data_IF_440914057251
#
_entry.id   IF_440914057251
#
_cell.length_a   1.000
_cell.length_b   1.000
_cell.length_c   1.000
_cell.angle_alpha   90.00
_cell.angle_beta   90.00
_cell.angle_gamma   90.00
#
_symmetry.space_group_name_H-M   'P 1'
#
loop_
_entity.id
_entity.type
_entity.pdbx_description
1 polymer ?
#
# COMPACT_ATOMS: atom_id res chain seq x y z
N UNK A 1 51.94 -26.06 47.70
CA UNK A 1 51.16 -26.39 48.90
C UNK A 1 50.03 -25.94 48.48
N UNK A 2 48.86 -26.42 48.58
CA UNK A 2 47.65 -26.40 48.23
C UNK A 2 46.78 -25.86 49.21
N UNK A 3 45.80 -24.99 50.10
CA UNK A 3 44.43 -25.47 50.26
C UNK A 3 43.37 -25.58 49.92
N UNK A 4 42.24 -26.24 50.49
CA UNK A 4 41.20 -27.14 50.21
C UNK A 4 40.36 -25.70 50.24
N UNK A 5 39.45 -25.36 49.57
CA UNK A 5 38.31 -24.31 50.07
C UNK A 5 36.75 -25.30 49.70
N UNK A 6 35.93 -25.19 50.37
CA UNK A 6 34.98 -26.24 50.71
C UNK A 6 33.74 -25.64 49.64
N UNK A 7 32.72 -26.45 48.98
CA UNK A 7 31.78 -26.36 48.39
C UNK A 7 30.14 -25.89 49.38
N UNK A 8 29.41 -24.97 49.23
CA UNK A 8 28.13 -24.47 49.44
C UNK A 8 27.31 -24.41 48.69
N UNK A 9 26.66 -25.32 48.46
CA UNK A 9 25.23 -25.26 47.08
C UNK A 9 24.10 -24.33 47.85
N UNK A 10 23.48 -23.76 47.55
CA UNK A 10 22.41 -22.78 48.01
C UNK A 10 21.29 -22.94 46.95
N UNK A 11 20.21 -23.93 46.82
CA UNK A 11 19.32 -23.82 45.77
C UNK A 11 17.93 -22.44 46.57
N UNK A 12 17.41 -22.05 45.38
CA UNK A 12 16.25 -20.56 45.43
C UNK A 12 15.45 -20.83 44.32
N UNK A 13 14.35 -21.82 44.78
CA UNK A 13 12.99 -22.10 43.76
C UNK A 13 12.67 -20.33 44.56
N UNK A 14 11.86 -19.95 43.45
CA UNK A 14 11.37 -18.55 43.28
C UNK A 14 10.05 -18.42 43.15
N UNK A 15 9.02 -19.16 42.89
CA UNK A 15 7.49 -19.42 42.94
C UNK A 15 6.99 -18.09 42.86
N UNK A 16 6.95 -17.13 42.25
CA UNK A 16 6.09 -16.22 42.04
C UNK A 16 4.31 -16.17 41.61
N UNK A 17 3.75 -16.19 43.02
CA UNK A 17 2.13 -16.17 42.71
C UNK A 17 1.63 -14.70 42.25
N UNK A 18 1.16 -15.18 41.09
CA UNK A 18 0.33 -13.99 40.62
C UNK A 18 -1.15 -13.68 41.75
N UNK A 19 -1.15 -12.67 41.90
CA UNK A 19 -2.36 -12.14 42.76
C UNK A 19 -3.32 -11.55 41.93
N UNK A 20 -4.65 -12.19 42.42
CA UNK A 20 -5.52 -11.76 41.11
C UNK A 20 -6.35 -10.46 42.21
N UNK A 21 -6.84 -9.60 41.68
CA UNK A 21 -7.42 -8.26 42.15
C UNK A 21 -8.76 -8.72 41.38
N UNK A 22 -9.82 -8.38 42.21
CA UNK A 22 -11.15 -8.54 42.31
C UNK A 22 -11.75 -7.00 41.37
N UNK A 23 -13.26 -7.69 40.97
CA UNK A 23 -14.03 -6.77 40.12
C UNK A 23 -14.70 -6.34 41.13
N UNK A 24 -14.25 -4.33 41.48
CA UNK A 24 -15.19 -3.29 42.06
C UNK A 24 -16.39 -3.39 41.31
N UNK A 25 -17.56 -3.51 42.01
CA UNK A 25 -18.57 -3.16 41.37
C UNK A 25 -19.32 -1.72 42.17
N UNK A 26 -19.66 -0.72 41.27
CA UNK A 26 -20.27 0.61 41.98
C UNK A 26 -21.37 1.00 41.00
N UNK A 27 -22.51 0.91 41.58
CA UNK A 27 -23.47 2.21 41.36
C UNK A 27 -23.53 3.68 42.44
N UNK A 28 -24.55 4.60 41.98
CA UNK A 28 -25.13 5.38 40.64
C UNK A 28 -25.27 7.15 41.28
N UNK A 29 -25.86 7.80 40.32
CA UNK A 29 -27.13 8.01 39.60
C UNK A 29 -26.94 9.13 38.91
N UNK A 30 -28.09 9.86 38.40
CA UNK A 30 -28.08 10.66 37.53
C UNK A 30 -27.77 11.98 36.66
N UNK A 31 -28.38 12.59 36.50
CA UNK A 31 -29.33 13.12 35.26
C UNK A 31 -29.26 14.62 34.62
N UNK A 32 -30.47 14.65 34.10
CA UNK A 32 -30.44 15.98 33.30
C UNK A 32 -29.55 16.28 31.52
N UNK A 33 -29.71 17.12 30.84
CA UNK A 33 -31.13 17.22 30.21
C UNK A 33 -31.32 18.19 28.96
N UNK A 34 -31.77 18.29 28.08
CA UNK A 34 -32.23 18.67 26.69
C UNK A 34 -30.75 18.89 26.14
N UNK A 35 -30.81 18.69 24.30
CA UNK A 35 -31.79 19.41 23.93
C UNK A 35 -32.34 18.82 22.33
N UNK A 36 -32.86 19.11 21.80
CA UNK A 36 -33.83 18.60 20.20
C UNK A 36 -34.14 19.81 19.10
N UNK A 37 -33.43 19.57 18.07
CA UNK A 37 -33.72 19.75 16.63
C UNK A 37 -33.65 19.04 15.69
N UNK A 38 -34.40 19.31 14.61
CA UNK A 38 -35.19 18.31 13.95
C UNK A 38 -34.34 17.10 13.04
N UNK A 39 -34.68 16.30 12.48
CA UNK A 39 -34.48 15.43 11.17
C UNK A 39 -35.11 15.99 9.90
N UNK A 40 -34.61 15.97 8.73
CA UNK A 40 -34.57 16.34 7.04
C UNK A 40 -34.60 15.28 6.60
N UNK A 41 -35.75 15.25 6.18
CA UNK A 41 -35.98 13.83 5.71
C UNK A 41 -36.12 14.02 3.81
N UNK A 42 -34.34 13.59 3.43
CA UNK A 42 -34.15 13.53 1.98
C UNK A 42 -34.01 11.62 1.77
N UNK A 43 -35.25 11.05 1.49
CA UNK A 43 -35.60 10.45 0.45
C UNK A 43 -35.57 10.35 -1.06
N UNK A 44 -34.09 9.74 -1.40
CA UNK A 44 -33.49 9.45 -2.52
C UNK A 44 -32.97 7.81 -2.65
N UNK A 45 -33.81 6.90 -3.33
CA UNK A 45 -33.60 5.46 -3.88
C UNK A 45 -32.70 5.42 -4.21
N UNK A 46 -31.83 4.87 -3.62
CA UNK A 46 -30.39 4.33 -3.58
C UNK A 46 -30.18 3.05 -4.35
N UNK A 47 -30.26 2.49 -5.63
CA UNK A 47 -30.01 1.15 -6.07
C UNK A 47 -29.06 0.84 -5.45
N UNK A 48 -29.21 -0.75 -4.39
CA UNK A 48 -28.84 -1.38 -4.08
C UNK A 48 -27.56 -2.55 -4.81
N UNK A 49 -26.58 -1.63 -4.92
CA UNK A 49 -25.18 -2.13 -5.47
C UNK A 49 -25.07 -3.02 -3.81
N UNK A 50 -24.74 -4.54 -3.91
CA UNK A 50 -24.79 -5.53 -3.12
C UNK A 50 -23.81 -5.01 -2.24
N UNK A 51 -24.21 -4.54 -1.18
CA UNK A 51 -23.71 -4.52 0.59
C UNK A 51 -24.11 -5.59 0.57
N UNK A 52 -22.97 -6.76 1.38
CA UNK A 52 -23.20 -7.95 2.05
C UNK A 52 -24.56 -7.62 3.39
N UNK A 53 -25.50 -8.39 3.42
CA UNK A 53 -26.34 -7.81 4.04
C UNK A 53 -25.90 -8.22 5.43
N UNK A 54 -25.97 -6.66 6.63
CA UNK A 54 -25.62 -7.32 7.92
C UNK A 54 -26.72 -7.83 8.35
N UNK A 55 -26.71 -9.47 8.69
CA UNK A 55 -28.11 -9.82 9.20
C UNK A 55 -27.79 -9.81 10.72
N UNK A 56 -28.12 -8.70 10.99
CA UNK A 56 -28.93 -8.48 12.25
C UNK A 56 -29.98 -9.69 12.76
N UNK A 57 -30.06 -10.21 13.49
CA UNK A 57 -30.83 -11.49 14.17
C UNK A 57 -31.78 -10.54 14.73
N UNK A 58 -33.10 -11.29 14.79
CA UNK A 58 -34.22 -10.98 15.23
C UNK A 58 -34.26 -10.35 16.94
N UNK A 59 -32.85 -10.95 17.28
CA UNK A 59 -32.55 -10.20 18.72
C UNK A 59 -32.16 -8.81 18.37
N UNK A 60 -31.68 -8.02 17.39
CA UNK A 60 -30.92 -7.13 16.95
C UNK A 60 -29.35 -7.20 17.39
N UNK A 61 -28.75 -8.37 17.56
CA UNK A 61 -27.45 -8.64 17.61
C UNK A 61 -26.92 -9.23 16.21
N UNK A 62 -25.99 -8.27 15.96
CA UNK A 62 -25.02 -8.75 14.59
C UNK A 62 -24.64 -9.82 14.80
N UNK A 63 -25.21 -10.79 13.90
CA UNK A 63 -24.96 -11.86 13.85
C UNK A 63 -23.40 -12.34 13.13
N UNK A 64 -22.54 -13.11 13.72
CA UNK A 64 -20.95 -13.13 12.72
C UNK A 64 -21.79 -14.01 11.86
N UNK A 65 -21.30 -13.38 10.74
CA UNK A 65 -21.00 -14.51 8.95
C UNK A 65 -20.17 -15.62 9.78
N UNK A 66 -20.77 -16.61 8.97
CA UNK A 66 -20.01 -18.36 9.59
C UNK A 66 -18.59 -18.21 8.91
N UNK A 67 -17.75 -19.28 8.82
CA UNK A 67 -17.23 -19.91 8.39
C UNK A 67 -16.92 -19.95 6.96
N UNK A 68 -18.40 -20.53 6.74
CA UNK A 68 -19.15 -20.99 4.77
C UNK A 68 -18.75 -19.65 4.19
N UNK A 69 -19.92 -19.02 5.01
CA UNK A 69 -20.24 -17.89 4.14
C UNK A 69 -18.77 -16.53 4.11
N UNK A 70 -17.73 -16.90 4.78
CA UNK A 70 -15.91 -16.29 5.01
C UNK A 70 -15.20 -16.62 3.95
N UNK A 71 -15.98 -17.87 3.39
CA UNK A 71 -15.43 -18.97 2.32
C UNK A 71 -15.61 -18.67 1.10
N UNK A 72 -16.68 -17.94 0.77
CA UNK A 72 -17.06 -17.61 -0.51
C UNK A 72 -16.28 -16.46 -1.41
N UNK A 73 -15.89 -16.88 -2.53
CA UNK A 73 -15.21 -16.10 -3.00
C UNK A 73 -15.85 -15.01 -3.77
N UNK A 74 -15.30 -13.54 -3.52
CA UNK A 74 -15.92 -12.25 -3.46
C UNK A 74 -15.75 -12.03 -5.06
N UNK A 75 -17.12 -11.68 -5.39
CA UNK A 75 -17.09 -11.22 -6.86
C UNK A 75 -15.79 -10.36 -7.64
N UNK A 76 -14.71 -9.24 -6.52
CA UNK A 76 -14.04 -8.73 -6.89
C UNK A 76 -12.67 -9.37 -7.20
N UNK A 77 -12.28 -10.80 -6.72
CA UNK A 77 -11.55 -11.63 -7.24
C UNK A 77 -12.08 -12.00 -8.10
N UNK A 78 -12.70 -12.29 -8.76
CA UNK A 78 -12.82 -12.62 -10.60
C UNK A 78 -12.71 -11.61 -11.26
N UNK A 79 -12.97 -9.86 -11.01
CA UNK A 79 -13.23 -8.64 -11.57
C UNK A 79 -11.44 -8.75 -11.55
N UNK A 80 -10.87 -9.17 -10.54
CA UNK A 80 -9.23 -8.94 -10.74
C UNK A 80 -8.33 -9.92 -11.38
N UNK A 81 -9.20 -10.89 -11.65
CA UNK A 81 -8.14 -11.97 -12.46
C UNK A 81 -9.17 -11.85 -13.79
N UNK A 82 -10.12 -11.43 -14.17
CA UNK A 82 -10.19 -10.71 -15.95
C UNK A 82 -9.29 -8.98 -15.63
N UNK A 83 -9.26 -8.42 -15.29
CA UNK A 83 -8.90 -7.34 -15.46
C UNK A 83 -6.92 -7.25 -15.51
N UNK A 84 -6.40 -8.16 -14.17
CA UNK A 84 -4.79 -9.21 -14.70
C UNK A 84 -5.05 -9.45 -15.99
N UNK A 85 -5.70 -10.63 -16.54
CA UNK A 85 -5.92 -11.07 -17.70
C UNK A 85 -6.09 -10.54 -18.82
N UNK A 86 -7.01 -9.34 -19.04
CA UNK A 86 -6.57 -8.40 -19.60
C UNK A 86 -5.75 -7.50 -20.03
N UNK A 87 -5.32 -7.01 -19.08
CA UNK A 87 -3.87 -5.99 -19.15
C UNK A 87 -2.62 -6.89 -19.34
N UNK A 88 -2.06 -8.48 -18.47
CA UNK A 88 -1.26 -8.68 -19.30
C UNK A 88 -1.29 -9.57 -20.37
N UNK A 89 -2.33 -9.81 -20.83
CA UNK A 89 -2.86 -10.71 -22.31
C UNK A 89 -2.67 -9.48 -22.89
N UNK A 90 -3.12 -8.44 -23.24
CA UNK A 90 -3.54 -7.37 -24.58
C UNK A 90 -2.15 -6.75 -24.70
N UNK A 91 -1.15 -6.01 -23.70
CA UNK A 91 -0.36 -5.81 -23.62
C UNK A 91 0.74 -6.49 -24.28
N UNK A 92 0.46 -7.88 -24.69
CA UNK A 92 1.60 -9.00 -24.78
C UNK A 92 3.00 -9.07 -24.11
N UNK A 93 2.40 -8.91 -22.27
CA UNK A 93 3.31 -9.34 -21.50
C UNK A 93 4.26 -10.34 -21.17
N UNK A 94 3.57 -11.46 -21.13
CA UNK A 94 4.40 -12.74 -21.24
C UNK A 94 5.18 -13.08 -22.65
N UNK A 95 5.48 -12.84 -23.34
CA UNK A 95 6.93 -13.27 -23.91
C UNK A 95 7.84 -13.88 -23.24
N UNK A 96 9.10 -14.17 -24.36
CA UNK A 96 10.45 -15.15 -23.28
C UNK A 96 11.32 -13.74 -23.62
N UNK A 97 11.26 -12.91 -24.39
CA UNK A 97 12.21 -11.67 -23.98
C UNK A 97 11.45 -10.87 -22.59
N UNK A 98 10.48 -10.69 -22.22
CA UNK A 98 9.76 -10.24 -21.08
C UNK A 98 10.60 -10.93 -20.20
N UNK A 99 10.36 -12.00 -20.33
CA UNK A 99 11.14 -13.41 -19.01
C UNK A 99 12.46 -13.15 -19.01
N UNK A 100 13.51 -12.85 -20.02
CA UNK A 100 14.70 -12.75 -20.44
C UNK A 100 15.34 -10.97 -19.72
N UNK A 101 14.53 -10.09 -20.06
CA UNK A 101 14.41 -8.63 -19.89
C UNK A 101 14.17 -9.24 -18.03
N UNK A 102 13.18 -9.47 -17.79
CA UNK A 102 13.23 -9.18 -16.00
C UNK A 102 14.00 -10.39 -14.83
N UNK A 103 14.99 -11.35 -15.99
CA UNK A 103 15.70 -11.98 -15.48
C UNK A 103 17.06 -11.33 -15.18
N UNK A 104 17.30 -10.77 -16.47
CA UNK A 104 18.35 -9.85 -16.69
C UNK A 104 18.53 -8.67 -15.33
N UNK A 105 17.39 -7.73 -15.59
CA UNK A 105 17.26 -6.92 -14.20
C UNK A 105 17.23 -7.06 -13.00
N UNK A 106 17.42 -8.50 -12.46
CA UNK A 106 17.35 -9.05 -11.53
C UNK A 106 18.63 -9.44 -11.26
N UNK A 107 19.27 -9.41 -12.27
CA UNK A 107 21.17 -9.97 -12.19
C UNK A 107 21.51 -8.85 -11.89
N UNK A 108 21.26 -8.25 -12.82
CA UNK A 108 21.81 -6.54 -12.92
C UNK A 108 21.98 -5.54 -11.56
N UNK A 109 20.83 -5.84 -11.04
CA UNK A 109 20.45 -5.22 -9.53
C UNK A 109 21.00 -6.13 -8.69
N UNK A 110 21.19 -7.31 -8.53
CA UNK A 110 22.00 -8.21 -7.68
C UNK A 110 23.15 -7.98 -8.21
N UNK A 111 24.22 -7.78 -8.84
CA UNK A 111 25.41 -7.27 -9.34
C UNK A 111 25.75 -6.01 -8.27
N UNK A 112 24.67 -5.11 -8.74
CA UNK A 112 25.07 -3.75 -8.25
C UNK A 112 25.11 -3.75 -6.85
N UNK A 113 24.55 -4.56 -6.05
CA UNK A 113 24.08 -4.36 -5.07
C UNK A 113 25.46 -5.12 -4.30
N UNK A 114 25.66 -6.35 -5.47
CA UNK A 114 27.36 -6.86 -4.75
C UNK A 114 28.47 -5.95 -4.85
N UNK A 115 28.60 -4.71 -5.94
CA UNK A 115 28.94 -4.01 -6.06
C UNK A 115 29.41 -2.87 -5.22
N UNK A 116 28.17 -2.65 -4.71
CA UNK A 116 27.99 -1.58 -3.74
C UNK A 116 28.35 -1.86 -2.17
N UNK A 117 28.28 -3.09 -2.16
CA UNK A 117 28.66 -3.89 -0.45
C UNK A 117 30.45 -4.11 -0.50
N UNK A 118 30.78 -4.39 -1.70
CA UNK A 118 32.14 -4.42 -1.98
C UNK A 118 33.32 -2.89 -1.94
N UNK A 119 32.17 -2.52 -2.46
CA UNK A 119 32.74 -0.99 -2.51
C UNK A 119 32.83 -0.26 -0.62
N UNK A 120 31.91 -0.58 0.18
CA UNK A 120 31.73 -0.05 1.22
C UNK A 120 32.48 -0.96 2.09
N UNK A 121 32.87 -2.02 1.26
CA UNK A 121 33.87 -2.94 2.60
C UNK A 121 34.83 -2.45 1.88
N UNK A 122 35.57 -1.92 0.99
CA UNK A 122 37.16 -1.66 0.80
C UNK A 122 37.47 -0.11 1.07
N UNK A 123 36.11 0.37 0.77
CA UNK A 123 36.16 1.80 2.01
C UNK A 123 36.31 1.97 3.33
N UNK A 124 36.01 1.09 4.38
CA UNK A 124 35.98 0.69 5.83
C UNK A 124 36.74 0.31 5.67
N UNK A 125 38.06 -0.77 5.10
CA UNK A 125 39.10 -1.25 4.66
C UNK A 125 40.17 -0.07 5.03
N UNK A 126 39.84 0.84 3.76
CA UNK A 126 40.81 2.47 3.61
C UNK A 126 40.78 2.90 4.82
N UNK A 127 39.86 3.16 5.49
CA UNK A 127 39.69 3.76 6.79
C UNK A 127 40.41 3.48 7.95
N UNK A 128 40.37 1.60 8.04
CA UNK A 128 41.03 1.06 9.13
C UNK A 128 42.51 0.59 8.51
N UNK A 129 42.83 1.05 7.40
CA UNK A 129 44.19 0.91 7.64
C UNK A 129 44.96 2.07 7.13
N UNK A 130 44.16 3.68 7.21
CA UNK A 130 44.44 5.11 7.24
C UNK A 130 45.15 5.35 5.37
N UNK A 131 44.68 4.71 4.47
CA UNK A 131 43.99 4.93 3.38
C UNK A 131 43.14 6.42 3.47
N UNK A 132 43.78 7.67 2.89
CA UNK A 132 43.17 8.49 2.62
C UNK A 132 42.10 8.71 1.82
N UNK A 133 41.10 8.86 1.35
CA UNK A 133 40.12 9.08 0.24
C UNK A 133 39.51 10.70 0.87
N UNK A 134 38.80 10.95 -0.07
CA UNK A 134 37.69 12.14 0.16
C UNK A 134 36.81 11.89 1.32
N UNK A 135 36.73 13.07 2.47
CA UNK A 135 35.94 12.56 3.45
C UNK A 135 34.48 12.60 3.30
N UNK A 136 34.09 13.10 2.07
CA UNK A 136 32.63 12.97 2.19
C UNK A 136 32.16 11.59 1.26
N UNK A 137 33.13 10.77 0.73
CA UNK A 137 32.86 9.62 0.54
C UNK A 137 32.64 8.52 1.51
N UNK A 138 33.31 8.83 1.99
CA UNK A 138 33.26 8.18 3.67
C UNK A 138 31.61 8.52 4.23
N UNK A 139 31.10 9.81 4.44
CA UNK A 139 30.28 10.42 4.82
C UNK A 139 29.13 9.64 3.98
N UNK A 140 28.51 9.78 2.86
CA UNK A 140 27.98 9.64 1.70
C UNK A 140 27.63 7.64 1.80
N UNK A 141 28.74 7.12 1.89
CA UNK A 141 28.57 5.85 2.52
C UNK A 141 28.11 5.55 3.65
N UNK A 142 28.35 6.00 4.55
CA UNK A 142 28.09 5.98 6.34
C UNK A 142 26.56 5.86 6.30
N UNK A 143 26.05 7.27 5.56
CA UNK A 143 24.76 7.73 5.53
C UNK A 143 23.76 6.70 5.07
N UNK A 144 24.24 5.96 3.34
CA UNK A 144 24.06 4.60 3.04
C UNK A 144 23.26 3.77 3.42
N UNK A 145 24.83 3.00 3.90
CA UNK A 145 24.78 1.91 5.10
C UNK A 145 24.12 1.81 5.91
N UNK A 146 23.70 3.06 6.53
CA UNK A 146 23.06 3.20 7.41
C UNK A 146 21.43 3.33 7.65
N UNK A 147 21.35 3.89 6.56
CA UNK A 147 19.84 3.85 5.80
C UNK A 147 19.19 2.38 5.11
N UNK A 148 19.94 2.24 4.09
CA UNK A 148 20.07 0.85 3.89
C UNK A 148 19.97 -0.57 4.90
N UNK A 149 20.48 -0.49 5.47
CA UNK A 149 20.99 -1.70 6.55
C UNK A 149 19.82 -1.48 7.58
N UNK A 150 19.27 0.03 8.09
CA UNK A 150 17.68 0.18 8.78
C UNK A 150 16.79 -0.25 8.32
N UNK A 151 16.69 -0.12 6.87
CA UNK A 151 15.40 -0.63 6.18
C UNK A 151 15.76 -1.94 6.05
N UNK A 152 16.47 -2.56 5.81
CA UNK A 152 16.53 -4.05 5.59
C UNK A 152 16.43 -4.63 7.20
N UNK A 153 16.89 -4.21 7.66
CA UNK A 153 16.55 -4.57 9.30
C UNK A 153 15.37 -5.14 9.69
N UNK A 154 14.70 -3.52 9.43
CA UNK A 154 13.42 -3.16 9.91
C UNK A 154 12.60 -3.96 8.96
N UNK A 155 12.65 -4.45 7.93
CA UNK A 155 11.72 -5.09 6.73
C UNK A 155 11.90 -6.53 6.31
N UNK A 156 13.09 -6.76 6.96
CA UNK A 156 14.03 -8.43 6.73
C UNK A 156 14.56 -9.23 8.03
N UNK A 157 15.15 -8.08 8.56
CA UNK A 157 16.55 -8.96 9.94
C UNK A 157 15.52 -8.99 11.11
N UNK A 158 14.51 -8.30 11.72
CA UNK A 158 13.60 -8.06 12.59
C UNK A 158 12.52 -9.32 12.50
N UNK A 159 11.73 -9.12 11.18
CA UNK A 159 10.91 -10.68 10.84
C UNK A 159 11.89 -12.07 11.27
N UNK A 160 12.94 -11.95 10.34
CA UNK A 160 13.70 -13.41 10.38
C UNK A 160 13.87 -13.59 12.02
N UNK A 161 14.60 -12.46 12.69
CA UNK A 161 14.19 -12.92 14.40
C UNK A 161 13.22 -13.20 15.20
N UNK A 162 12.40 -12.77 14.78
CA UNK A 162 11.14 -13.34 15.36
C UNK A 162 10.72 -14.31 14.60
N UNK A 163 11.34 -15.25 13.82
CA UNK A 163 10.94 -16.71 13.30
C UNK A 163 9.57 -16.26 12.25
N UNK A 164 9.23 -15.18 11.58
CA UNK A 164 7.97 -14.90 11.07
C UNK A 164 8.12 -15.48 9.59
N UNK A 165 9.65 -16.20 8.92
CA UNK A 165 9.61 -16.43 8.17
C UNK A 165 9.88 -17.79 8.14
N UNK A 166 10.86 -18.36 9.27
CA UNK A 166 10.95 -19.83 9.66
C UNK A 166 10.56 -20.77 10.71
N UNK A 167 9.67 -20.24 11.66
CA UNK A 167 9.21 -20.98 12.77
C UNK A 167 8.23 -21.93 12.48
N UNK A 168 7.87 -22.62 13.33
CA UNK A 168 6.96 -23.63 13.06
C UNK A 168 5.63 -23.20 12.94
N UNK A 169 4.75 -22.03 13.45
CA UNK A 169 3.69 -21.53 13.66
C UNK A 169 3.47 -20.96 11.53
N UNK A 170 4.50 -20.86 10.81
CA UNK A 170 4.71 -20.98 9.52
C UNK A 170 4.12 -21.75 8.35
N UNK A 171 3.72 -22.93 9.24
CA UNK A 171 2.66 -24.12 7.90
C UNK A 171 1.53 -23.52 7.64
N UNK A 172 0.67 -22.84 8.03
CA UNK A 172 -0.62 -22.49 7.79
C UNK A 172 -0.79 -20.83 7.26
N UNK A 173 0.63 -20.76 7.11
CA UNK A 173 0.51 -19.01 6.63
C UNK A 173 1.72 -18.91 5.36
N UNK A 174 2.17 -20.33 5.03
CA UNK A 174 3.52 -20.14 4.18
C UNK A 174 3.26 -19.16 2.84
N UNK A 175 2.69 -19.20 1.88
CA UNK A 175 2.50 -18.77 0.94
C UNK A 175 2.68 -17.21 1.21
N UNK A 176 1.17 -16.72 2.13
CA UNK A 176 1.55 -15.49 2.14
C UNK A 176 2.51 -14.65 2.98
N UNK A 177 3.39 -15.35 3.17
CA UNK A 177 4.50 -15.06 3.51
C UNK A 177 5.87 -14.94 3.04
N UNK A 178 6.23 -16.07 2.17
CA UNK A 178 7.12 -16.45 1.39
C UNK A 178 6.78 -15.30 -0.05
N UNK A 179 5.48 -15.12 -0.52
CA UNK A 179 5.04 -13.85 -1.60
C UNK A 179 5.60 -12.25 -0.87
N UNK A 180 5.41 -11.83 0.35
CA UNK A 180 5.55 -11.11 1.02
C UNK A 180 7.29 -10.44 1.51
N UNK A 181 7.39 -11.76 1.39
CA UNK A 181 9.27 -11.66 1.30
C UNK A 181 9.51 -12.02 -0.67
N UNK A 182 9.39 -11.96 -1.48
CA UNK A 182 9.44 -12.14 -2.96
C UNK A 182 9.23 -10.41 -3.07
N UNK A 183 8.10 -10.21 -2.71
CA UNK A 183 7.61 -8.81 -2.95
C UNK A 183 8.63 -7.91 -2.50
N UNK A 184 9.07 -8.18 -1.64
CA UNK A 184 9.90 -6.98 -0.44
C UNK A 184 11.57 -7.25 -1.51
N UNK A 185 12.16 -8.32 -1.69
CA UNK A 185 13.05 -8.64 -2.41
C UNK A 185 13.23 -7.60 -3.91
N UNK A 186 12.22 -8.05 -4.92
CA UNK A 186 11.93 -7.40 -5.87
C UNK A 186 11.40 -5.84 -5.55
N UNK A 187 10.60 -5.33 -4.90
CA UNK A 187 10.77 -3.70 -4.74
C UNK A 187 11.92 -3.55 -4.38
N UNK A 188 13.20 -3.89 -3.24
CA UNK A 188 14.25 -3.22 -3.22
C UNK A 188 15.23 -3.45 -4.52
N UNK A 189 15.24 -4.63 -5.27
CA UNK A 189 15.80 -4.60 -6.91
C UNK A 189 15.22 -3.87 -7.35
N UNK A 190 14.18 -3.46 -7.48
CA UNK A 190 13.34 -2.17 -8.17
C UNK A 190 13.97 -1.22 -7.99
N UNK A 191 13.90 -0.52 -7.24
CA UNK A 191 14.81 0.62 -6.44
C UNK A 191 16.06 0.26 -6.71
N UNK A 192 17.14 -0.31 -6.74
CA UNK A 192 18.44 -0.64 -7.15
C UNK A 192 18.54 -0.31 -9.02
N UNK A 193 17.75 -0.97 -9.56
CA UNK A 193 17.50 -0.37 -10.61
C UNK A 193 17.08 0.96 -11.35
N UNK A 194 16.21 1.36 -10.82
CA UNK A 194 15.31 2.72 -11.15
C UNK A 194 16.61 3.75 -10.71
N UNK A 195 17.86 3.87 -9.69
CA UNK A 195 18.40 4.59 -8.97
C UNK A 195 19.68 4.19 -10.01
N UNK A 196 20.05 2.94 -10.78
CA UNK A 196 21.27 3.34 -10.91
C UNK A 196 21.22 2.75 -12.16
N UNK A 197 20.60 2.16 -13.04
CA UNK A 197 20.73 1.43 -14.30
C UNK A 197 19.27 2.00 -14.97
N UNK A 198 18.83 3.48 -14.72
CA UNK A 198 17.43 3.79 -15.24
C UNK A 198 17.70 4.06 -16.87
N UNK A 199 18.55 4.61 -17.48
CA UNK A 199 18.46 4.72 -19.13
C UNK A 199 18.86 3.36 -19.50
N UNK A 200 19.53 2.55 -18.63
CA UNK A 200 20.12 0.93 -19.45
C UNK A 200 18.55 -0.03 -19.62
N UNK A 201 17.96 0.13 -18.55
CA UNK A 201 16.55 -0.49 -18.56
C UNK A 201 15.09 -0.10 -18.22
N UNK A 202 15.29 1.54 -18.49
CA UNK A 202 13.75 1.91 -18.32
C UNK A 202 12.89 1.71 -19.51
N UNK A 203 13.27 1.05 -20.51
CA UNK A 203 12.05 1.15 -21.70
C UNK A 203 11.52 -1.02 -21.79
N UNK A 204 12.45 -1.13 -20.65
CA UNK A 204 12.20 -2.86 -20.58
C UNK A 204 12.57 -3.44 -19.15
N UNK A 205 12.61 -2.85 -18.22
CA UNK A 205 12.53 -3.17 -16.66
C UNK A 205 10.94 -4.23 -16.50
N UNK A 206 10.92 -5.09 -16.59
CA UNK A 206 9.37 -5.50 -15.95
C UNK A 206 9.63 -6.21 -14.28
N UNK A 207 10.33 -5.51 -13.76
CA UNK A 207 10.07 -5.82 -12.35
C UNK A 207 9.63 -4.85 -11.29
N UNK A 208 9.39 -3.75 -12.11
CA UNK A 208 7.61 -3.07 -11.36
C UNK A 208 7.08 -3.61 -11.11
N UNK A 209 6.54 -4.45 -12.59
CA UNK A 209 5.33 -4.79 -12.96
C UNK A 209 5.25 -6.49 -11.79
N UNK A 210 6.35 -7.61 -11.50
CA UNK A 210 6.00 -8.22 -11.05
C UNK A 210 5.62 -7.95 -9.60
N UNK A 211 6.52 -6.92 -9.07
CA UNK A 211 6.39 -5.89 -8.00
C UNK A 211 5.23 -6.16 -7.74
N UNK A 212 3.86 -5.03 -8.53
CA UNK A 212 2.72 -5.18 -8.64
C UNK A 212 1.76 -6.23 -8.36
N UNK A 213 1.83 -7.32 -8.99
CA UNK A 213 1.36 -8.53 -9.40
C UNK A 213 1.59 -9.24 -8.04
N UNK A 214 2.74 -9.43 -7.36
CA UNK A 214 3.17 -9.48 -6.16
C UNK A 214 2.41 -9.08 -4.84
N UNK A 215 1.93 -7.71 -5.24
CA UNK A 215 1.25 -6.99 -4.03
C UNK A 215 0.29 -7.05 -4.04
N UNK A 216 -0.66 -7.92 -5.50
CA UNK A 216 -1.83 -8.52 -5.61
C UNK A 216 -2.17 -9.98 -5.02
N UNK A 217 -1.31 -10.53 -5.15
CA UNK A 217 -1.26 -12.24 -4.90
C UNK A 217 -0.76 -12.50 -3.43
N UNK A 218 0.08 -11.32 -2.63
CA UNK A 218 0.43 -11.40 -1.38
C UNK A 218 -0.82 -10.89 -0.18
N UNK A 219 -2.20 -9.92 -1.29
CA UNK A 219 -3.15 -9.03 -0.98
C UNK A 219 -3.84 -10.64 -0.48
N UNK A 220 -4.43 -11.04 -2.23
CA UNK A 220 -5.24 -12.46 -1.55
C UNK A 220 -4.72 -13.36 -1.13
N UNK A 221 -3.61 -13.97 -1.18
CA UNK A 221 -3.42 -14.87 0.29
C UNK A 221 -3.29 -14.64 1.56
N UNK A 222 -3.35 -13.11 1.59
CA UNK A 222 -3.80 -12.83 2.65
C UNK A 222 -4.96 -12.94 3.34
N UNK A 223 -5.94 -12.69 2.27
CA UNK A 223 -7.44 -12.49 2.70
C UNK A 223 -8.19 -13.70 2.78
N UNK A 224 -7.27 -14.22 2.28
CA UNK A 224 -8.06 -16.36 2.36
C UNK A 224 -7.32 -16.52 3.76
N UNK A 225 -6.19 -16.47 4.08
CA UNK A 225 -5.36 -16.84 5.02
C UNK A 225 -6.05 -15.88 6.31
N UNK A 226 -6.47 -15.10 6.39
CA UNK A 226 -6.71 -14.21 7.59
C UNK A 226 -8.08 -14.07 7.79
N UNK A 227 -8.96 -14.96 8.15
CA UNK A 227 -10.04 -15.79 8.02
C UNK A 227 -10.97 -14.97 9.37
N UNK A 228 -10.04 -14.78 10.42
CA UNK A 228 -9.98 -14.60 11.67
C UNK A 228 -10.40 -12.85 12.09
N UNK A 229 -9.87 -12.22 10.92
CA UNK A 229 -9.75 -10.60 10.84
C UNK A 229 -11.06 -10.17 10.53
N UNK A 230 -11.75 -9.16 11.52
CA UNK A 230 -13.44 -9.20 11.41
C UNK A 230 -13.45 -7.94 10.51
N UNK A 231 -14.24 -7.83 9.68
CA UNK A 231 -15.26 -7.22 8.77
C UNK A 231 -15.40 -5.80 9.31
N UNK A 232 -14.42 -4.74 9.14
CA UNK A 232 -15.31 -3.46 9.88
C UNK A 232 -14.92 -2.66 8.71
N UNK A 233 -15.76 -1.03 8.97
CA UNK A 233 -15.36 0.08 8.02
C UNK A 233 -14.60 0.52 8.60
N UNK A 234 -13.74 0.85 9.57
CA UNK A 234 -12.69 1.50 10.61
C UNK A 234 -11.47 0.53 9.70
N UNK A 235 -10.53 0.78 8.95
CA UNK A 235 -9.40 0.18 8.85
C UNK A 235 -8.27 -0.84 9.68
N UNK A 236 -8.71 -0.26 10.93
CA UNK A 236 -7.59 -0.14 12.45
C UNK A 236 -6.63 0.07 12.14
N UNK A 237 -5.99 0.31 11.22
CA UNK A 237 -4.50 0.99 10.94
C UNK A 237 -4.70 2.18 11.64
N UNK A 238 -5.28 2.96 11.45
CA UNK A 238 -4.82 4.50 12.40
C UNK A 238 -5.79 5.06 13.96
N UNK A 239 -5.14 3.53 14.29
CA UNK A 239 -5.25 3.34 15.91
C UNK A 239 -3.94 2.65 16.88
N UNK A 240 -3.29 2.39 17.94
CA UNK A 240 -2.35 1.58 18.27
C UNK A 240 -3.10 0.27 18.52
N UNK A 241 -4.62 -0.27 19.13
CA UNK A 241 -5.41 -0.94 19.81
C UNK A 241 -5.82 -2.05 18.54
N UNK A 242 -6.19 -1.08 17.38
CA UNK A 242 -6.83 -1.78 16.43
C UNK A 242 -6.14 -2.96 15.53
N UNK A 243 -7.00 -4.04 15.63
CA UNK A 243 -6.84 -5.11 14.42
C UNK A 243 -7.00 -4.69 12.91
N UNK A 244 -6.53 -5.00 12.11
CA UNK A 244 -6.84 -5.03 10.67
C UNK A 244 -8.50 -5.27 10.03
N UNK A 245 -8.91 -4.55 9.51
CA UNK A 245 -9.94 -4.59 8.77
C UNK A 245 -9.95 -5.93 7.92
N UNK A 246 -10.31 -7.18 7.38
CA UNK A 246 -10.58 -7.71 6.41
C UNK A 246 -10.74 -6.65 5.06
N UNK A 247 -12.03 -5.99 5.67
CA UNK A 247 -12.32 -5.09 4.40
C UNK A 247 -11.23 -3.88 3.93
N UNK A 248 -10.27 -3.50 4.70
CA UNK A 248 -9.09 -2.57 4.68
C UNK A 248 -7.90 -3.44 3.51
N UNK A 249 -7.96 -4.71 4.27
CA UNK A 249 -6.66 -5.96 3.35
C UNK A 249 -7.45 -5.90 1.64
N UNK A 250 -9.00 -6.49 1.53
CA UNK A 250 -9.16 -6.25 0.42
C UNK A 250 -9.52 -4.77 -0.42
N UNK A 251 -9.77 -3.88 0.42
CA UNK A 251 -9.41 -2.61 -0.30
C UNK A 251 -8.03 -1.99 -0.70
N UNK A 252 -7.25 -3.06 -0.32
CA UNK A 252 -5.68 -2.80 -0.72
C UNK A 252 -5.75 -3.16 -1.79
N UNK A 253 -6.18 -4.57 -2.11
CA UNK A 253 -6.22 -5.48 -3.20
C UNK A 253 -6.35 -4.57 -4.52
N UNK A 254 -7.38 -3.71 -4.38
CA UNK A 254 -8.18 -2.89 -5.37
C UNK A 254 -7.13 -2.17 -5.85
N UNK A 255 -6.29 -1.61 -4.63
CA UNK A 255 -5.29 -0.54 -5.20
C UNK A 255 -4.17 -1.32 -5.93
N UNK A 256 -3.31 -2.16 -5.59
CA UNK A 256 -1.95 -2.87 -6.01
C UNK A 256 -2.74 -3.22 -7.51
N UNK A 257 -4.10 -3.65 -7.81
CA UNK A 257 -4.63 -3.75 -9.30
C UNK A 257 -4.44 -2.68 -10.08
N UNK A 258 -4.61 -1.32 -9.28
CA UNK A 258 -4.55 -0.37 -9.78
C UNK A 258 -2.78 0.18 -10.23
N UNK A 259 -2.10 -0.98 -9.24
CA UNK A 259 -0.69 -0.61 -9.12
C UNK A 259 -0.28 -2.08 -10.55
N UNK A 260 -0.90 -2.62 -10.73
CA UNK A 260 -0.52 -3.90 -12.00
C UNK A 260 -1.05 -2.72 -13.49
N UNK A 261 -1.97 -2.06 -13.60
CA UNK A 261 -2.51 -1.28 -14.95
C UNK A 261 -1.26 -0.10 -14.37
N UNK A 262 -1.19 0.76 -13.90
CA UNK A 262 0.05 1.38 -13.42
C UNK A 262 1.66 0.88 -14.58
N UNK A 263 2.00 -0.28 -13.74
CA UNK A 263 3.10 -0.79 -14.45
C UNK A 263 3.18 -1.24 -15.82
N UNK A 264 2.19 -1.85 -16.63
CA UNK A 264 1.51 -1.95 -18.07
C UNK A 264 1.57 -0.63 -18.42
N UNK A 265 1.01 0.75 -17.82
CA UNK A 265 0.69 1.63 -18.72
C UNK A 265 1.61 2.48 -18.45
N UNK A 266 2.36 2.44 -17.57
CA UNK A 266 4.20 3.61 -17.70
C UNK A 266 5.06 2.74 -18.60
N UNK A 267 4.87 1.91 -19.06
CA UNK A 267 5.82 1.37 -20.16
C UNK A 267 5.34 1.55 -21.29
N UNK A 268 6.19 2.32 -22.76
CA UNK A 268 5.95 2.43 -23.91
C UNK A 268 5.37 1.14 -24.84
N UNK A 269 5.96 0.10 -24.50
CA UNK A 269 5.94 -0.77 -25.57
C UNK A 269 4.47 -1.85 -25.16
N UNK A 270 4.40 -1.93 -23.99
CA UNK A 270 3.62 -2.41 -22.95
C UNK A 270 1.96 -1.78 -23.57
N UNK A 271 2.46 -0.62 -23.60
CA UNK A 271 1.07 0.44 -23.74
C UNK A 271 0.34 0.39 -24.83
N UNK A 272 1.53 0.66 -26.27
CA UNK A 272 1.38 0.49 -27.85
C UNK A 272 0.73 -0.96 -27.87
N UNK A 273 1.28 -2.16 -27.39
CA UNK A 273 0.93 -3.26 -27.41
C UNK A 273 -0.66 -3.36 -27.19
N UNK A 274 -1.05 -2.78 -25.61
CA UNK A 274 -2.46 -2.41 -25.28
C UNK A 274 -3.26 -1.67 -26.07
N UNK A 275 -2.88 -0.66 -26.68
CA UNK A 275 -3.30 0.54 -27.77
C UNK A 275 -3.99 -0.61 -29.02
N UNK A 276 -2.75 -1.31 -29.47
CA UNK A 276 -2.76 -2.04 -30.73
C UNK A 276 -4.45 -2.78 -30.94
N UNK A 277 -5.35 -3.73 -29.70
CA UNK A 277 -6.23 -4.16 -29.90
C UNK A 277 -7.27 -3.84 -28.77
N UNK A 278 -8.67 -4.66 -29.41
CA UNK A 278 -9.90 -4.05 -28.95
C UNK A 278 -10.22 -4.23 -27.17
N UNK A 279 -9.60 -5.35 -27.17
CA UNK A 279 -10.02 -6.00 -25.42
C UNK A 279 -8.66 -4.76 -24.97
N UNK A 280 -7.46 -4.67 -25.09
CA UNK A 280 -6.54 -3.42 -24.62
C UNK A 280 -6.92 -2.17 -24.32
N UNK A 281 -7.71 -1.91 -25.47
CA UNK A 281 -8.61 -0.18 -25.26
C UNK A 281 -9.73 -0.33 -24.18
N UNK A 282 -10.57 -1.34 -24.29
CA UNK A 282 -11.24 -1.38 -23.17
C UNK A 282 -10.88 -1.61 -21.84
N UNK A 283 -9.64 -1.78 -21.92
CA UNK A 283 -9.21 -2.68 -20.93
C UNK A 283 -8.79 -0.70 -19.77
N UNK A 284 -8.35 0.23 -21.07
CA UNK A 284 -7.24 1.28 -20.97
C UNK A 284 -8.54 2.14 -20.58
N UNK A 285 -9.49 2.51 -21.38
CA UNK A 285 -10.39 3.28 -21.13
C UNK A 285 -11.18 3.35 -19.75
N UNK A 286 -11.54 1.53 -19.23
CA UNK A 286 -11.97 1.49 -17.95
C UNK A 286 -10.94 1.89 -16.63
N UNK A 287 -9.97 1.75 -17.27
CA UNK A 287 -8.80 2.14 -15.91
C UNK A 287 -8.25 3.27 -16.26
N UNK A 288 -8.24 4.39 -17.05
CA UNK A 288 -7.97 5.81 -17.10
C UNK A 288 -8.96 6.67 -16.58
N UNK A 289 -10.21 6.41 -17.24
CA UNK A 289 -11.77 7.14 -16.74
C UNK A 289 -12.63 6.46 -15.87
N UNK A 290 -12.78 5.16 -15.63
CA UNK A 290 -13.85 4.93 -15.04
C UNK A 290 -13.03 3.47 -13.80
N UNK A 291 -11.51 3.82 -13.24
CA UNK A 291 -11.65 3.03 -12.50
C UNK A 291 -11.73 3.20 -10.96
N UNK A 292 -12.91 4.00 -10.59
CA UNK A 292 -13.39 4.53 -9.63
C UNK A 292 -14.70 4.09 -9.50
N UNK A 293 -15.53 3.69 -10.57
CA UNK A 293 -16.77 3.73 -11.34
C UNK A 293 -17.09 2.57 -11.28
N UNK A 294 -16.39 1.96 -12.54
CA UNK A 294 -16.39 0.58 -12.85
C UNK A 294 -15.86 -0.52 -12.04
N UNK A 295 -14.40 -0.41 -11.85
CA UNK A 295 -13.57 -1.44 -10.71
C UNK A 295 -14.04 -1.29 -9.39
N UNK A 296 -13.75 -0.24 -8.46
CA UNK A 296 -14.31 0.31 -7.25
C UNK A 296 -15.22 -0.37 -6.51
N UNK A 297 -16.38 -0.41 -7.14
CA UNK A 297 -17.74 -0.59 -6.13
C UNK A 297 -17.61 -2.12 -5.92
N UNK A 298 -16.71 -3.29 -6.53
CA UNK A 298 -16.93 -4.26 -6.48
C UNK A 298 -15.85 -4.83 -5.13
N UNK A 299 -15.22 -3.57 -4.54
CA UNK A 299 -14.38 -3.58 -2.93
C UNK A 299 -14.71 -3.28 -2.32
N UNK A 300 -14.41 -3.89 -0.91
CA UNK A 300 -15.37 -3.18 0.11
C UNK A 300 -14.61 -1.76 -0.13
N UNK A 301 -15.07 -0.51 0.78
CA UNK A 301 -14.30 1.08 1.46
C UNK A 301 -14.31 1.02 2.61
N UNK A 302 -13.21 0.72 2.99
CA UNK A 302 -12.71 1.44 4.42
C UNK A 302 -12.66 3.50 4.70
N UNK A 303 -13.73 3.76 5.26
CA UNK A 303 -13.53 5.45 4.95
C UNK A 303 -12.85 6.07 6.04
N UNK A 304 -11.87 6.98 5.67
CA UNK A 304 -11.06 7.80 6.80
C UNK A 304 -12.03 8.49 8.05
N UNK A 305 -13.18 9.05 7.79
CA UNK A 305 -14.35 9.40 8.68
C UNK A 305 -14.89 8.20 9.96
N UNK A 306 -14.18 7.10 9.72
CA UNK A 306 -15.15 5.67 10.14
C UNK A 306 -13.44 5.55 11.25
N UNK A 307 -12.40 5.74 10.64
CA UNK A 307 -11.03 5.96 11.91
C UNK A 307 -10.89 5.99 12.85
N UNK A 308 -11.35 5.28 13.86
CA UNK A 308 -10.86 5.42 15.01
C UNK A 308 -12.81 6.17 15.67
N UNK A 309 -13.49 5.58 14.86
CA UNK A 309 -14.99 5.61 15.53
C UNK A 309 -15.80 5.13 16.22
N UNK A 310 -14.71 4.41 17.14
CA UNK A 310 -14.50 3.33 18.18
C UNK A 310 -13.93 3.56 19.36
N UNK A 311 -14.80 3.83 19.98
CA UNK A 311 -13.84 4.27 21.39
C UNK A 311 -13.43 2.78 21.82
N UNK A 312 -12.18 3.41 22.81
CA UNK A 312 -11.14 2.58 23.32
C UNK A 312 -9.88 2.22 22.34
N UNK A 313 -10.32 2.42 20.84
CA UNK A 313 -9.29 1.99 20.08
C UNK A 313 -7.89 2.60 19.84
N UNK A 314 -8.19 3.52 20.44
CA UNK A 314 -7.00 4.58 20.42
C UNK A 314 -6.45 4.93 22.34
N UNK A 315 -5.04 4.80 22.52
CA UNK A 315 -4.86 5.73 23.34
C UNK A 315 -4.46 6.89 23.54
N UNK A 316 -5.30 7.81 24.70
CA UNK A 316 -5.46 9.16 25.02
C UNK A 316 -4.02 9.73 24.85
N UNK A 317 -2.47 9.46 25.05
CA UNK A 317 -1.73 10.22 24.58
C UNK A 317 -1.34 9.89 23.36
N UNK A 318 -1.67 9.34 22.31
CA UNK A 318 -1.73 8.69 21.03
C UNK A 318 -2.61 9.26 20.19
N UNK A 319 -3.61 9.56 21.19
CA UNK A 319 -4.57 9.69 19.94
C UNK A 319 -4.90 10.83 19.20
N UNK A 320 -4.46 12.23 19.71
CA UNK A 320 -4.07 13.57 18.44
C UNK A 320 -3.20 13.01 17.52
N UNK A 321 -1.88 12.43 17.85
CA UNK A 321 -0.92 11.51 16.81
C UNK A 321 -1.78 10.94 15.42
N UNK A 322 -2.86 10.00 15.93
CA UNK A 322 -3.43 9.62 14.71
C UNK A 322 -4.58 10.54 14.42
N UNK A 323 -5.23 11.32 15.20
CA UNK A 323 -6.00 11.81 14.15
C UNK A 323 -5.20 13.06 13.14
N UNK A 324 -4.38 13.62 13.41
CA UNK A 324 -3.38 14.88 12.21
C UNK A 324 -2.84 13.44 11.33
N UNK A 325 -2.39 12.56 11.59
CA UNK A 325 -1.80 11.51 10.88
C UNK A 325 -3.27 11.23 9.49
N UNK A 326 -4.06 10.77 10.50
CA UNK A 326 -5.58 10.35 9.38
C UNK A 326 -5.78 11.45 8.73
N UNK A 327 -5.50 12.64 9.19
CA UNK A 327 -6.14 14.12 8.39
C UNK A 327 -5.22 14.20 7.56
N UNK A 328 -3.83 13.85 7.97
CA UNK A 328 -2.31 14.22 6.70
C UNK A 328 -3.05 12.98 5.28
N UNK A 329 -3.24 11.78 5.76
CA UNK A 329 -3.99 10.67 4.74
C UNK A 329 -4.55 10.79 4.29
N UNK A 330 -5.77 11.47 4.96
CA UNK A 330 -7.39 11.78 3.89
C UNK A 330 -7.07 13.00 2.96
N UNK A 331 -6.00 13.60 3.13
CA UNK A 331 -5.79 14.96 2.13
C UNK A 331 -4.80 14.37 0.88
N UNK A 332 -3.69 13.77 1.64
CA UNK A 332 -3.30 13.02 0.28
C UNK A 332 -3.62 11.72 -0.36
N UNK A 333 -4.46 11.07 0.21
CA UNK A 333 -4.84 10.17 -0.84
C UNK A 333 -6.39 10.55 -2.03
N UNK A 334 -6.76 11.92 -1.34
CA UNK A 334 -7.74 12.59 -2.18
C UNK A 334 -6.71 13.55 -3.06
N UNK A 335 -5.89 14.18 -2.81
CA UNK A 335 -5.07 14.66 -3.96
C UNK A 335 -4.36 13.82 -5.10
N UNK A 336 -3.86 12.58 -4.29
CA UNK A 336 -3.38 11.48 -5.14
C UNK A 336 -3.92 10.98 -6.06
N UNK A 337 -5.60 10.49 -5.59
CA UNK A 337 -6.44 10.41 -6.62
C UNK A 337 -6.89 10.84 -7.80
N UNK A 338 -6.64 12.26 -7.80
CA UNK A 338 -6.90 13.22 -8.76
C UNK A 338 -5.60 13.65 -10.19
N UNK A 339 -4.66 13.88 -8.96
CA UNK A 339 -3.59 14.49 -9.66
C UNK A 339 -2.67 12.63 -9.76
N UNK A 340 -2.23 12.08 -9.30
CA UNK A 340 -1.38 11.03 -9.96
C UNK A 340 -2.32 9.71 -10.50
N UNK A 341 -3.43 9.94 -10.12
CA UNK A 341 -4.05 9.03 -10.94
C UNK A 341 -4.65 9.75 -12.36
N UNK A 342 -5.63 10.38 -11.79
CA UNK A 342 -6.03 10.84 -13.47
C UNK A 342 -5.37 11.65 -14.08
N UNK A 343 -5.15 12.90 -13.70
CA UNK A 343 -4.37 13.63 -14.39
C UNK A 343 -3.28 13.07 -15.27
N UNK A 344 -2.40 12.34 -14.30
CA UNK A 344 -1.14 11.71 -15.02
C UNK A 344 -1.52 10.60 -15.83
N UNK A 345 -2.51 9.91 -15.55
CA UNK A 345 -3.40 9.01 -16.60
C UNK A 345 -3.75 9.99 -17.91
N UNK A 346 -4.41 10.38 -17.80
CA UNK A 346 -4.56 11.39 -19.09
C UNK A 346 -3.57 12.37 -19.66
N UNK A 347 -2.89 12.90 -19.46
CA UNK A 347 -1.35 13.13 -19.86
C UNK A 347 -0.62 11.90 -20.75
N UNK A 348 -0.60 10.42 -19.76
CA UNK A 348 -0.49 9.71 -21.07
C UNK A 348 -1.03 9.24 -21.88
N UNK A 349 -2.53 9.22 -21.58
CA UNK A 349 -3.23 8.88 -22.73
C UNK A 349 -3.57 9.53 -24.01
N UNK A 350 -2.81 11.25 -23.80
CA UNK A 350 -2.72 12.06 -24.90
C UNK A 350 -1.68 12.16 -25.39
N UNK A 351 -0.30 11.83 -24.55
CA UNK A 351 1.19 11.59 -25.26
C UNK A 351 1.72 12.73 -24.85
N UNK A 352 1.19 13.14 -23.47
CA UNK A 352 2.05 14.54 -23.32
C UNK A 352 2.92 14.52 -22.48
N UNK A 353 3.40 13.58 -21.51
CA UNK A 353 4.42 13.23 -21.05
C UNK A 353 5.67 13.11 -21.72
N UNK A 354 6.40 14.04 -21.94
CA UNK A 354 7.91 13.72 -22.10
C UNK A 354 8.38 12.89 -21.64
N UNK A 355 9.53 12.09 -22.65
CA UNK A 355 10.56 11.47 -22.25
C UNK A 355 11.14 11.55 -21.15
N UNK A 356 11.36 12.87 -20.46
CA UNK A 356 12.42 13.41 -19.32
C UNK A 356 11.35 13.61 -18.24
N UNK A 357 10.59 13.52 -18.35
CA UNK A 357 9.30 13.20 -16.94
C UNK A 357 9.12 11.87 -17.11
N UNK A 358 9.20 10.96 -17.48
CA UNK A 358 9.23 9.95 -17.59
C UNK A 358 10.00 8.58 -16.24
N UNK A 359 10.96 9.54 -16.22
CA UNK A 359 11.71 8.74 -14.75
C UNK A 359 10.82 8.93 -13.57
N UNK A 360 10.72 10.20 -13.83
CA UNK A 360 9.82 10.65 -12.48
C UNK A 360 9.14 10.13 -12.75
N UNK A 361 7.79 9.53 -13.29
CA UNK A 361 6.84 9.17 -13.37
C UNK A 361 6.38 7.35 -12.93
N UNK A 362 7.84 6.78 -13.22
CA UNK A 362 8.18 5.66 -12.76
C UNK A 362 8.54 5.47 -11.68
N UNK A 363 9.53 6.23 -10.43
CA UNK A 363 9.44 6.58 -9.80
C UNK A 363 9.08 6.66 -8.99
N UNK A 364 7.84 7.18 -9.05
CA UNK A 364 6.67 8.07 -8.15
C UNK A 364 5.70 6.90 -8.39
N UNK A 365 5.25 5.94 -9.05
CA UNK A 365 4.87 4.75 -9.36
C UNK A 365 5.00 3.95 -8.89
N UNK A 366 6.54 3.40 -8.62
CA UNK A 366 7.23 2.90 -7.71
C UNK A 366 6.71 2.78 -6.09
N UNK A 367 6.89 4.32 -5.78
CA UNK A 367 6.62 4.23 -4.59
C UNK A 367 5.65 4.53 -4.52
N UNK A 368 4.06 4.23 -5.08
CA UNK A 368 3.14 4.22 -4.54
C UNK A 368 2.38 2.59 -4.60
N UNK A 369 3.10 2.17 -5.28
CA UNK A 369 2.97 0.44 -5.23
C UNK A 369 3.82 0.19 -3.81
N UNK A 370 4.46 0.72 -3.45
CA UNK A 370 5.71 0.13 -2.40
C UNK A 370 4.44 0.45 -0.99
N UNK A 371 4.04 1.61 -1.27
CA UNK A 371 3.28 2.30 -0.09
C UNK A 371 1.88 1.80 0.04
N UNK A 372 1.43 1.26 -0.91
CA UNK A 372 0.46 0.02 -1.18
C UNK A 372 0.57 -1.30 -0.08
N UNK A 373 1.33 -2.17 -1.13
CA UNK A 373 1.99 -3.45 -0.13
C UNK A 373 2.10 -3.55 1.10
N UNK A 374 3.74 -2.58 1.55
CA UNK A 374 4.15 -2.51 2.72
C UNK A 374 3.28 -1.41 3.94
N UNK A 375 2.37 -1.08 3.74
CA UNK A 375 0.92 -1.02 4.69
C UNK A 375 0.69 -2.18 5.10
N UNK A 376 0.41 -3.00 4.56
CA UNK A 376 -0.40 -4.61 4.64
C UNK A 376 0.72 -5.46 6.20
N UNK A 377 2.10 -5.20 5.02
CA UNK A 377 3.18 -6.04 6.27
C UNK A 377 3.36 -5.34 7.16
N UNK A 378 4.06 -3.67 7.50
CA UNK A 378 3.44 -3.14 8.32
C UNK A 378 2.85 -3.28 9.41
N UNK A 379 1.22 -3.39 9.23
CA UNK A 379 0.50 -4.06 9.90
C UNK A 379 0.54 -5.36 10.64
N UNK A 380 1.01 -6.12 9.94
CA UNK A 380 1.36 -7.70 10.04
C UNK A 380 1.97 -7.82 11.60
N UNK A 381 3.71 -7.37 11.01
CA UNK A 381 4.50 -6.91 12.42
C UNK A 381 4.00 -6.00 13.38
N UNK A 382 2.89 -4.91 13.34
CA UNK A 382 2.66 -4.70 14.46
C UNK A 382 1.35 -5.70 15.37
N UNK A 383 0.92 -6.27 14.58
CA UNK A 383 -0.23 -7.37 15.08
C UNK A 383 0.66 -8.47 15.70
N UNK A 384 2.10 -8.56 15.17
CA UNK A 384 2.72 -9.48 15.62
C UNK A 384 3.74 -8.96 16.96
N UNK A 385 3.24 -7.44 17.29
CA UNK A 385 4.00 -7.14 18.31
C UNK A 385 5.65 -6.97 18.15
N UNK A 386 6.25 -7.09 16.38
CA UNK A 386 7.25 -7.08 16.56
C UNK A 386 7.89 -5.65 15.93
N UNK A 387 6.89 -4.78 15.82
CA UNK A 387 7.15 -3.33 15.34
C UNK A 387 6.17 -2.38 16.43
N UNK A 388 6.78 -1.25 17.20
CA UNK A 388 5.94 -0.71 18.16
C UNK A 388 4.78 0.68 16.56
N UNK A 389 3.30 0.50 17.70
CA UNK A 389 2.48 0.62 16.89
C UNK A 389 2.80 2.23 15.75
N UNK A 390 3.15 3.10 17.01
CA UNK A 390 3.15 4.15 16.60
C UNK A 390 4.34 4.51 15.43
N UNK A 391 5.33 3.48 15.38
CA UNK A 391 6.73 2.90 14.35
C UNK A 391 6.00 2.67 13.10
N UNK A 392 5.35 1.93 13.26
CA UNK A 392 4.48 1.76 11.75
C UNK A 392 3.63 2.82 11.08
N UNK A 393 2.76 3.22 12.32
CA UNK A 393 2.24 4.27 11.75
C UNK A 393 2.57 5.80 10.74
N UNK A 394 3.85 6.04 11.91
CA UNK A 394 5.11 7.18 10.99
C UNK A 394 5.78 6.61 9.68
N UNK A 395 5.97 5.30 9.72
CA UNK A 395 6.77 5.06 8.63
C UNK A 395 5.92 4.93 7.37
N UNK A 396 4.33 4.57 7.78
CA UNK A 396 3.37 4.35 6.36
C UNK A 396 3.04 6.07 6.08
N UNK A 397 3.38 6.61 7.47
CA UNK A 397 3.44 8.36 6.88
C UNK A 397 4.01 9.23 6.00
N UNK A 398 5.24 8.67 6.40
CA UNK A 398 6.83 8.87 5.53
C UNK A 398 6.21 8.54 4.36
N UNK A 399 6.10 7.10 4.14
CA UNK A 399 5.70 6.76 2.49
C UNK A 399 4.85 7.92 2.11
N UNK A 400 3.71 8.01 2.34
CA UNK A 400 3.13 9.04 2.24
C UNK A 400 3.20 10.64 1.60
N UNK A 401 3.95 10.82 2.75
CA UNK A 401 4.89 12.52 2.44
C UNK A 401 5.64 12.44 1.40
N UNK A 402 6.43 11.15 1.30
CA UNK A 402 7.69 11.44 0.07
C UNK A 402 7.00 11.41 -1.25
N UNK A 403 6.05 10.88 -1.54
CA UNK A 403 4.85 10.80 -2.66
C UNK A 403 4.52 12.71 -2.66
N UNK A 404 4.29 13.58 -1.80
CA UNK A 404 4.09 13.96 -1.60
C UNK A 404 5.02 15.51 -1.63
N UNK A 405 6.35 14.75 -1.28
CA UNK A 405 7.49 15.69 -1.75
C UNK A 405 7.98 15.44 -3.15
N UNK A 406 7.41 14.78 -3.53
CA UNK A 406 7.74 14.50 -5.30
C UNK A 406 7.04 15.42 -5.89
N UNK A 407 5.90 16.33 -5.30
CA UNK A 407 4.78 17.11 -5.93
C UNK A 407 5.58 18.15 -6.73
N UNK A 408 6.69 19.07 -6.02
CA UNK A 408 7.49 20.46 -6.28
C UNK A 408 7.79 20.05 -7.91
N UNK A 409 8.65 19.11 -7.92
CA UNK A 409 9.28 18.55 -8.98
C UNK A 409 7.54 17.94 -10.49
N UNK A 410 6.70 17.75 -9.63
CA UNK A 410 5.64 17.65 -11.35
C UNK A 410 4.90 18.74 -11.46
N UNK A 411 4.89 20.09 -10.58
CA UNK A 411 4.62 21.20 -11.05
C UNK A 411 4.45 22.02 -12.21
N UNK A 412 5.71 21.77 -12.46
CA UNK A 412 5.68 22.40 -14.35
C UNK A 412 5.01 21.29 -15.16
N UNK A 413 5.16 20.31 -14.99
CA UNK A 413 4.10 18.63 -15.83
C UNK A 413 2.73 19.18 -15.50
N UNK A 414 2.25 19.84 -14.58
CA UNK A 414 0.97 19.83 -14.58
C UNK A 414 0.32 21.24 -15.00
N UNK A 415 1.18 22.01 -15.00
CA UNK A 415 1.09 23.65 -15.12
C UNK A 415 1.00 23.78 -16.43
N UNK A 416 1.79 22.74 -17.12
CA UNK A 416 2.00 22.83 -18.65
C UNK A 416 0.41 22.72 -19.30
N UNK A 417 -0.42 22.07 -19.05
CA UNK A 417 -1.73 21.66 -19.35
C UNK A 417 -2.86 22.28 -18.04
N UNK A 418 -2.65 23.74 -18.35
CA UNK A 418 -4.19 23.90 -17.31
C UNK A 418 -5.77 23.80 -17.22
N UNK A 419 -5.67 23.29 -18.77
CA UNK A 419 -6.76 22.72 -18.69
C UNK A 419 -7.47 21.23 -18.11
N UNK A 420 -6.14 20.61 -18.59
CA UNK A 420 -6.33 18.93 -17.96
C UNK A 420 -6.30 19.23 -15.94
N UNK A 421 -4.93 20.02 -15.55
CA UNK A 421 -5.05 20.65 -14.42
C UNK A 421 -6.81 20.92 -13.65
N UNK A 422 -7.35 21.74 -14.41
CA UNK A 422 -8.92 22.29 -13.80
C UNK A 422 -9.87 21.20 -14.19
N UNK A 423 -9.84 19.95 -15.15
CA UNK A 423 -10.44 18.97 -15.63
C UNK A 423 -10.26 18.05 -14.25
N UNK A 424 -8.95 17.51 -13.40
CA UNK A 424 -8.65 16.66 -12.72
C UNK A 424 -9.30 17.54 -11.10
N UNK A 425 -9.03 18.91 -11.49
CA UNK A 425 -9.49 19.83 -10.11
C UNK A 425 -11.17 19.22 -9.67
N UNK A 426 -11.93 19.33 -11.47
CA UNK A 426 -13.34 19.42 -11.14
C UNK A 426 -13.85 17.98 -11.00
N UNK A 427 -12.93 17.29 -10.94
CA UNK A 427 -13.13 15.73 -10.33
C UNK A 427 -13.12 15.67 -8.80
N UNK A 428 -11.62 16.14 -8.53
CA UNK A 428 -11.69 16.26 -6.98
C UNK A 428 -13.06 17.17 -6.14
N UNK A 429 -13.75 18.08 -7.07
CA UNK A 429 -14.79 18.78 -6.27
C UNK A 429 -16.21 17.48 -6.47
N UNK A 430 -16.44 17.48 -7.53
CA UNK A 430 -17.28 15.89 -7.76
C UNK A 430 -17.27 14.97 -7.04
N UNK A 431 -16.04 14.37 -6.71
CA UNK A 431 -15.90 13.48 -5.52
C UNK A 431 -16.47 14.15 -4.41
N UNK A 432 -15.82 15.50 -3.38
CA UNK A 432 -16.71 16.27 -2.16
C UNK A 432 -17.81 16.19 -2.43
N UNK A 433 -18.72 16.25 -3.31
CA UNK A 433 -20.26 16.04 -3.29
C UNK A 433 -20.25 14.51 -2.62
N UNK A 434 -19.88 13.59 -2.71
CA UNK A 434 -19.66 12.22 -2.54
C UNK A 434 -21.30 11.44 -3.59
N UNK A 435 -22.00 12.09 -4.55
CA UNK A 435 -22.56 11.56 -5.38
C UNK A 435 -21.82 10.75 -6.13
N UNK A 436 -22.54 9.14 -5.93
CA UNK A 436 -22.39 8.16 -7.61
C UNK A 436 -22.82 8.90 -8.62
N UNK A 437 -23.35 9.38 -8.46
CA UNK A 437 -24.16 10.22 -9.92
C UNK A 437 -23.50 11.13 -10.52
N UNK A 438 -22.81 11.74 -9.82
CA UNK A 438 -22.24 13.04 -10.28
C UNK A 438 -20.64 12.99 -10.65
N UNK A 439 -20.05 12.03 -9.95
CA UNK A 439 -18.07 11.33 -10.15
C UNK A 439 -18.83 10.22 -11.40
N UNK A 440 -19.76 9.87 -11.89
CA UNK A 440 -20.00 8.89 -12.96
C UNK A 440 -20.16 9.95 -14.17
N UNK A 441 -20.68 11.11 -13.82
CA UNK A 441 -20.81 12.00 -15.04
C UNK A 441 -19.83 12.43 -15.36
N UNK A 442 -19.13 13.20 -14.48
CA UNK A 442 -17.66 14.08 -14.54
C UNK A 442 -16.80 12.59 -15.17
N UNK A 443 -16.43 11.34 -15.10
CA UNK A 443 -15.89 10.55 -15.83
C UNK A 443 -16.11 10.37 -17.49
N UNK A 444 -17.49 10.60 -17.62
CA UNK A 444 -18.25 10.68 -19.14
C UNK A 444 -17.20 11.63 -19.42
N UNK A 445 -18.04 12.77 -18.50
CA UNK A 445 -17.32 14.49 -19.87
C UNK A 445 -16.22 14.32 -19.99
N UNK A 446 -15.20 13.74 -18.45
CA UNK A 446 -13.82 13.74 -18.61
C UNK A 446 -13.31 13.00 -20.04
N UNK A 447 -13.64 11.51 -20.08
CA UNK A 447 -13.75 10.55 -21.46
C UNK A 447 -13.82 11.47 -22.54
N UNK A 448 -15.00 12.19 -22.72
CA UNK A 448 -15.53 12.94 -24.10
C UNK A 448 -14.48 13.65 -24.29
N UNK A 449 -14.25 15.10 -23.35
CA UNK A 449 -13.51 15.78 -23.54
C UNK A 449 -11.35 15.09 -24.13
N UNK A 450 -11.49 14.19 -23.06
CA UNK A 450 -9.97 13.63 -23.32
C UNK A 450 -10.10 13.21 -24.85
N UNK A 451 -10.78 12.42 -25.45
CA UNK A 451 -10.73 11.91 -26.68
C UNK A 451 -11.48 12.84 -27.90
N UNK A 452 -11.53 14.19 -27.34
CA UNK A 452 -11.35 15.18 -28.71
C UNK A 452 -9.88 15.68 -28.79
N UNK A 453 -9.95 15.38 -30.11
CA UNK A 453 -8.21 15.97 -30.84
C UNK A 453 -8.21 17.29 -30.83
N UNK A 454 -9.68 18.05 -30.57
CA UNK A 454 -9.22 19.27 -31.44
C UNK A 454 -8.88 20.52 -29.90
N UNK A 455 -9.13 19.94 -28.72
CA UNK A 455 -8.64 20.83 -27.40
C UNK A 455 -6.96 20.80 -27.58
N UNK A 456 -6.52 21.75 -27.70
CA UNK A 456 -5.13 22.31 -27.00
C UNK A 456 -5.38 22.00 -25.53
N UNK A 457 -4.46 20.94 -24.93
CA UNK A 457 -4.69 20.55 -23.78
C UNK A 457 -3.44 21.24 -22.54
#
# INVERSE_FOLDING_TARGET
MAPKMTTVEESHDATLKVEEHPLNTASEESSASDSSLPDCPTNADSAKGNEPSEVIGDDGVKKRLSLEDRSRIPGSFWVSIILIGLLEGCSGMYTMDTVYSWWDSITTSLRTVKNLLEYERDLMWSAATGEFREPDEYLRAALVTIVSGSILWVLIGKPMSAGLWTGQRSTRHKMHRYMGLCFLIQYSLAWVEFITNYEGAGEFSFVPHTVALNGVIQGYSAYFSFRVLPNLKDAGYYSDKGVMSRDFLHENICFNVFCVFGAVYNNNALREVLQSNIGGRIAEFTMVFYPFVLIRPWFPTTRLKDAGSREKTRSANLERFYQIGTTMIKIFYLWAKYFLGFHLNFMLFLGLIKPENMRFMQGLHLLNTGTVAIAMFLHTLRFKKILPAKFTFSFYIAQVYATFCALPYAIDTFMSHPKLAALSFSGLLCNMTRSRAIHSSWCVVAMLLVACTDIDW
#
